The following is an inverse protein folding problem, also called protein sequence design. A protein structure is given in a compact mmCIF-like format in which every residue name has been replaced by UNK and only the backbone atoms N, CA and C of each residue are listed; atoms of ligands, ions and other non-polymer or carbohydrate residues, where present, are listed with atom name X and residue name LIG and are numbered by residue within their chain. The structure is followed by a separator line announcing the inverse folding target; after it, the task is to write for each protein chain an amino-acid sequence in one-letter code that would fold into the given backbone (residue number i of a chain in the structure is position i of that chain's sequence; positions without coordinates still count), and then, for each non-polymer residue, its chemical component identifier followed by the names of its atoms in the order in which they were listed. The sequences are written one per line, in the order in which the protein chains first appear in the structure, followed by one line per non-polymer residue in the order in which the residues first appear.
data_IF_074189856358
#
_entry.id   IF_074189856358
#
_cell.length_a   1.000
_cell.length_b   1.000
_cell.length_c   1.000
_cell.angle_alpha   90.00
_cell.angle_beta   90.00
_cell.angle_gamma   90.00
#
_symmetry.space_group_name_H-M   'P 1'
#
loop_
_entity.id
_entity.type
_entity.pdbx_description
1 polymer ?
#
# COMPACT_ATOMS: atom_id res chain seq x y z
N UNK A 1 27.28 -26.92 90.28
CA UNK A 1 25.84 -26.80 89.36
C UNK A 1 25.65 -25.14 89.97
N UNK A 2 25.60 -24.63 89.53
CA UNK A 2 24.63 -22.91 89.22
C UNK A 2 23.99 -22.49 90.41
N UNK A 3 24.16 -20.94 90.16
CA UNK A 3 23.42 -19.65 89.77
C UNK A 3 24.16 -18.41 90.07
N UNK A 4 24.60 -17.79 89.20
CA UNK A 4 23.84 -16.35 89.31
C UNK A 4 23.62 -15.21 89.89
N UNK A 5 23.65 -14.23 89.89
CA UNK A 5 23.84 -13.07 89.63
C UNK A 5 23.40 -11.50 90.22
N UNK A 6 24.10 -10.11 89.87
CA UNK A 6 23.73 -9.23 90.01
C UNK A 6 24.46 -8.15 89.33
N UNK A 7 23.88 -7.03 88.66
CA UNK A 7 24.01 -5.72 88.20
C UNK A 7 24.67 -4.29 88.61
N UNK A 8 25.52 -3.44 88.27
CA UNK A 8 25.29 -2.05 88.83
C UNK A 8 26.17 -1.43 87.57
N UNK A 9 25.12 -0.27 87.67
CA UNK A 9 25.20 0.51 86.25
C UNK A 9 26.46 1.92 86.16
N UNK A 10 26.86 2.31 85.00
CA UNK A 10 27.77 3.32 84.57
C UNK A 10 26.99 4.42 85.08
N UNK A 11 27.88 5.86 85.02
CA UNK A 11 27.47 7.24 85.46
C UNK A 11 29.27 8.17 84.69
N UNK A 12 29.28 8.54 83.72
CA UNK A 12 28.79 9.82 83.07
C UNK A 12 30.60 10.46 83.40
N UNK A 13 31.48 11.22 82.23
CA UNK A 13 30.41 12.83 81.71
C UNK A 13 31.55 12.96 80.13
N UNK A 14 31.18 13.08 78.71
CA UNK A 14 31.20 13.92 77.44
C UNK A 14 30.96 14.94 77.37
N UNK A 15 31.86 16.10 77.13
CA UNK A 15 31.80 17.08 77.02
C UNK A 15 31.36 17.89 75.31
N UNK A 16 30.91 17.83 74.96
CA UNK A 16 30.62 18.16 73.16
C UNK A 16 30.59 19.49 72.88
N UNK A 17 31.78 19.65 72.55
CA UNK A 17 32.21 20.24 71.62
C UNK A 17 31.36 21.26 70.20
N UNK A 18 30.30 22.12 69.80
CA UNK A 18 29.95 22.64 68.90
C UNK A 18 30.64 22.67 68.12
N UNK A 19 31.49 21.58 66.89
CA UNK A 19 31.37 22.12 65.79
C UNK A 19 31.02 22.83 64.84
N UNK A 20 30.32 23.76 64.05
CA UNK A 20 29.84 24.34 63.13
C UNK A 20 30.31 23.84 61.90
N UNK A 21 29.37 22.78 61.27
CA UNK A 21 29.93 22.04 59.66
C UNK A 21 29.99 23.36 58.63
N UNK A 22 31.48 23.23 58.30
CA UNK A 22 31.64 24.28 56.72
C UNK A 22 30.40 23.67 56.15
N UNK A 23 29.74 25.52 55.50
CA UNK A 23 28.73 25.51 54.79
C UNK A 23 29.08 25.13 53.29
N UNK A 24 29.39 23.66 52.79
CA UNK A 24 29.49 23.42 51.46
C UNK A 24 29.10 24.81 50.70
N UNK A 25 30.42 25.58 49.75
CA UNK A 25 30.64 26.73 48.74
C UNK A 25 30.05 26.53 47.88
N UNK A 26 29.61 25.26 47.01
CA UNK A 26 28.85 24.83 45.90
C UNK A 26 26.85 25.03 46.08
N UNK A 27 26.66 24.80 47.51
CA UNK A 27 24.58 24.65 47.65
C UNK A 27 24.56 25.99 47.33
N UNK A 28 24.57 27.07 46.89
CA UNK A 28 24.14 28.29 46.15
C UNK A 28 23.93 27.88 44.59
N UNK A 29 25.60 27.00 43.91
CA UNK A 29 25.35 26.91 42.69
C UNK A 29 23.88 25.30 42.27
N UNK A 30 23.92 24.78 43.53
CA UNK A 30 23.00 23.29 43.58
C UNK A 30 21.48 24.15 42.95
N UNK A 31 21.41 25.03 43.82
CA UNK A 31 20.22 26.06 43.92
C UNK A 31 19.81 26.52 42.99
N UNK A 32 20.58 27.13 42.10
CA UNK A 32 20.53 28.26 40.66
C UNK A 32 20.60 27.22 39.75
N UNK A 33 21.59 26.12 39.64
CA UNK A 33 21.23 24.84 38.48
C UNK A 33 19.80 24.25 38.86
N UNK A 34 19.05 23.96 39.92
CA UNK A 34 17.86 23.65 39.81
C UNK A 34 16.77 24.35 39.42
N UNK A 35 17.20 25.84 40.28
CA UNK A 35 15.73 26.67 39.42
C UNK A 35 15.90 27.08 38.34
N UNK A 36 17.12 27.05 38.01
CA UNK A 36 17.64 27.08 36.28
C UNK A 36 16.56 25.96 35.28
N UNK A 37 16.91 24.83 35.99
CA UNK A 37 16.25 23.91 34.92
C UNK A 37 14.76 23.87 34.97
N UNK A 38 14.34 24.36 36.46
CA UNK A 38 13.18 24.38 36.95
C UNK A 38 12.06 25.18 35.51
N UNK A 39 12.77 26.17 35.59
CA UNK A 39 12.14 27.12 34.64
C UNK A 39 12.67 26.91 33.19
N UNK A 40 13.53 26.47 32.98
CA UNK A 40 14.37 26.36 31.35
C UNK A 40 13.46 25.49 30.91
N UNK A 41 13.46 23.59 31.51
CA UNK A 41 12.77 22.82 31.22
C UNK A 41 11.27 22.50 30.50
N UNK A 42 10.20 23.76 31.32
CA UNK A 42 8.81 23.83 30.81
C UNK A 42 8.81 24.79 30.14
N UNK A 43 9.27 26.14 29.92
CA UNK A 43 9.57 26.52 28.78
C UNK A 43 9.91 26.52 27.65
N UNK A 44 11.21 25.69 27.54
CA UNK A 44 11.43 25.04 26.52
C UNK A 44 10.47 24.41 25.82
N UNK A 45 9.98 23.45 26.51
CA UNK A 45 8.64 22.47 26.44
C UNK A 45 7.77 23.20 26.01
N UNK A 46 6.86 24.27 26.34
CA UNK A 46 6.13 25.27 26.15
C UNK A 46 6.22 26.03 24.13
N UNK A 47 7.54 26.30 24.43
CA UNK A 47 8.00 26.95 22.96
C UNK A 47 8.09 25.86 22.31
N UNK A 48 8.35 24.43 22.67
CA UNK A 48 8.24 23.40 21.73
C UNK A 48 7.20 23.09 21.11
N UNK A 49 6.55 22.40 21.80
CA UNK A 49 5.01 22.64 21.72
C UNK A 49 4.26 23.40 20.89
N UNK A 50 4.45 24.67 21.28
CA UNK A 50 3.95 25.71 20.02
C UNK A 50 4.55 25.42 18.88
N UNK A 51 5.72 25.38 18.74
CA UNK A 51 6.49 25.30 17.33
C UNK A 51 6.01 24.03 16.30
N UNK A 52 5.48 22.86 17.20
CA UNK A 52 5.51 21.66 16.55
C UNK A 52 3.78 22.02 15.56
N UNK A 53 3.89 22.53 14.15
CA UNK A 53 2.68 22.51 13.32
C UNK A 53 2.18 21.07 13.86
N UNK A 54 0.61 21.56 14.18
CA UNK A 54 -0.48 20.41 14.09
C UNK A 54 -0.04 19.18 13.30
N UNK A 55 -0.70 17.71 13.64
CA UNK A 55 0.14 16.69 12.92
C UNK A 55 -1.28 16.83 11.56
N UNK A 56 -1.39 16.34 10.26
CA UNK A 56 -1.80 16.78 9.26
C UNK A 56 -2.92 15.41 9.67
N UNK A 57 -4.52 16.28 9.41
CA UNK A 57 -5.59 14.76 9.46
C UNK A 57 -5.11 13.59 8.89
N UNK A 58 -5.33 12.56 10.20
CA UNK A 58 -5.17 11.05 9.34
C UNK A 58 -6.23 11.26 8.01
N UNK A 59 -5.32 10.22 7.08
CA UNK A 59 -6.17 9.96 5.79
C UNK A 59 -7.25 9.27 6.11
N UNK A 60 -8.27 9.68 5.39
CA UNK A 60 -9.72 9.02 5.68
C UNK A 60 -10.31 9.29 6.64
N UNK A 61 -10.28 10.62 7.51
CA UNK A 61 -11.08 10.81 8.36
C UNK A 61 -12.66 11.54 8.36
N UNK A 62 -13.08 12.09 7.05
CA UNK A 62 -14.10 12.26 6.44
C UNK A 62 -14.98 11.09 6.09
N UNK A 63 -13.92 10.06 5.42
CA UNK A 63 -14.77 8.84 5.39
C UNK A 63 -15.18 8.02 6.42
N UNK A 64 -14.00 7.80 7.60
CA UNK A 64 -14.21 7.25 8.99
C UNK A 64 -15.46 8.01 9.50
N UNK A 65 -15.20 8.82 9.19
CA UNK A 65 -16.96 9.68 10.49
C UNK A 65 -18.06 9.08 9.67
N UNK A 66 -17.95 9.69 8.34
CA UNK A 66 -19.32 8.77 7.36
C UNK A 66 -19.49 7.54 7.57
N UNK A 67 -18.61 6.63 8.14
CA UNK A 67 -18.74 5.08 8.01
C UNK A 67 -18.74 5.04 9.69
N UNK A 68 -18.69 5.68 10.62
CA UNK A 68 -18.87 5.38 12.29
C UNK A 68 -17.68 4.60 12.28
N UNK A 69 -16.57 4.54 11.86
CA UNK A 69 -14.91 3.77 12.55
C UNK A 69 -14.07 4.48 12.23
N UNK A 70 -12.80 4.04 12.55
CA UNK A 70 -11.36 4.55 13.02
C UNK A 70 -11.06 4.71 11.55
N UNK A 71 -10.12 5.97 11.10
CA UNK A 71 -9.51 6.03 9.90
C UNK A 71 -8.17 4.64 9.59
N UNK A 72 -7.50 4.61 10.85
CA UNK A 72 -6.72 3.62 10.90
C UNK A 72 -7.06 2.36 10.11
N UNK A 73 -8.81 2.03 10.57
CA UNK A 73 -9.00 0.81 9.71
C UNK A 73 -8.85 0.89 8.13
N UNK A 74 -9.82 1.90 7.59
CA UNK A 74 -9.61 2.33 6.54
C UNK A 74 -7.92 2.26 5.88
N UNK A 75 -7.38 2.76 6.40
CA UNK A 75 -5.98 2.79 5.89
C UNK A 75 -5.42 1.15 5.79
N UNK A 76 -5.89 0.45 7.05
CA UNK A 76 -5.22 -0.82 6.81
C UNK A 76 -5.71 -1.45 5.50
N UNK A 77 -6.84 -1.27 5.53
CA UNK A 77 -8.03 -2.06 4.23
C UNK A 77 -7.31 -1.72 3.29
N UNK A 78 -6.89 -0.23 3.01
CA UNK A 78 -6.38 0.18 2.12
C UNK A 78 -4.84 -0.77 1.47
N UNK A 79 -4.34 -0.87 2.49
CA UNK A 79 -2.45 -1.94 2.68
C UNK A 79 -3.12 -2.65 1.85
N UNK A 80 -4.02 -3.48 2.43
CA UNK A 80 -4.68 -4.77 2.29
C UNK A 80 -4.71 -5.25 0.60
N UNK A 81 -5.92 -4.07 0.38
CA UNK A 81 -6.43 -3.79 -0.93
C UNK A 81 -4.71 -3.63 -2.11
N UNK A 82 -3.93 -2.52 -1.69
CA UNK A 82 -3.15 -2.35 -2.51
C UNK A 82 -2.42 -3.69 -2.93
N UNK A 83 -2.17 -4.61 -1.86
CA UNK A 83 -1.37 -5.96 -2.27
C UNK A 83 -2.19 -6.92 -2.61
N UNK A 84 -3.21 -7.17 -2.70
CA UNK A 84 -3.98 -8.43 -3.38
C UNK A 84 -4.97 -8.38 -3.93
N UNK A 85 -5.99 -6.81 -3.99
CA UNK A 85 -6.84 -6.45 -4.99
C UNK A 85 -6.50 -5.80 -6.24
N UNK A 86 -5.32 -4.66 -5.83
CA UNK A 86 -5.25 -3.98 -7.01
C UNK A 86 -4.35 -4.08 -8.25
N UNK A 87 -3.76 -5.77 -8.33
CA UNK A 87 -3.33 -6.46 -9.25
C UNK A 87 -4.54 -6.71 -10.43
N UNK A 88 -5.46 -6.78 -9.88
CA UNK A 88 -6.57 -6.50 -10.98
C UNK A 88 -7.69 -5.92 -11.48
N UNK A 89 -7.91 -5.06 -10.34
CA UNK A 89 -8.65 -3.97 -9.71
C UNK A 89 -8.27 -2.51 -10.10
N UNK A 90 -6.90 -2.18 -10.06
CA UNK A 90 -6.31 -0.81 -10.23
C UNK A 90 -6.34 -0.26 -8.64
N UNK A 91 -4.77 0.45 -8.50
CA UNK A 91 -4.29 0.98 -7.41
C UNK A 91 -5.19 1.22 -6.66
N UNK A 92 -6.31 2.35 -7.76
CA UNK A 92 -7.58 3.03 -6.35
C UNK A 92 -8.56 2.39 -6.46
N UNK A 93 -9.00 1.51 -7.23
CA UNK A 93 -10.44 0.78 -7.64
C UNK A 93 -10.41 1.02 -9.10
N UNK A 94 -9.94 1.50 -9.90
CA UNK A 94 -10.88 2.21 -11.42
C UNK A 94 -10.60 0.39 -12.42
N UNK A 95 -10.58 -0.42 -11.95
CA UNK A 95 -10.64 -1.65 -12.64
C UNK A 95 -9.12 -1.48 -13.46
N UNK A 96 -9.14 -2.93 -14.24
CA UNK A 96 -7.98 -2.89 -15.08
C UNK A 96 -9.00 -3.84 -16.23
N UNK A 97 -8.39 -3.50 -17.70
CA UNK A 97 -9.27 -4.37 -18.91
C UNK A 97 -8.92 -5.47 -18.81
N UNK A 98 -9.84 -6.21 -18.95
CA UNK A 98 -9.43 -7.79 -19.39
C UNK A 98 -9.15 -8.68 -17.67
N UNK A 99 -9.24 -8.01 -16.50
CA UNK A 99 -8.71 -8.42 -15.60
C UNK A 99 -9.42 -8.06 -14.50
N UNK A 100 -10.32 -7.16 -13.83
CA UNK A 100 -10.92 -6.82 -13.29
C UNK A 100 -11.62 -5.47 -13.35
N UNK A 101 -13.28 -5.30 -12.92
CA UNK A 101 -13.81 -4.35 -13.23
C UNK A 101 -13.63 -3.51 -11.92
N UNK A 102 -14.08 -2.07 -12.27
CA UNK A 102 -13.73 -1.03 -11.23
C UNK A 102 -14.84 -1.45 -10.24
N UNK A 103 -13.91 -0.86 -8.82
CA UNK A 103 -14.45 -1.02 -7.34
C UNK A 103 -14.63 0.22 -7.22
N UNK A 104 -13.96 1.36 -7.28
CA UNK A 104 -14.45 2.88 -6.95
C UNK A 104 -15.65 3.11 -7.73
N UNK A 105 -17.07 3.64 -7.22
CA UNK A 105 -17.83 3.85 -7.73
C UNK A 105 -18.75 2.90 -7.83
N UNK A 106 -18.43 1.79 -7.54
CA UNK A 106 -18.96 0.70 -8.12
C UNK A 106 -20.79 0.64 -7.67
N UNK A 107 -21.41 0.58 -8.39
CA UNK A 107 -22.82 0.53 -8.11
C UNK A 107 -23.20 -0.90 -7.32
N UNK A 108 -22.05 -2.11 -7.68
CA UNK A 108 -22.32 -3.72 -7.13
C UNK A 108 -21.84 -3.04 -5.69
N UNK A 109 -20.48 -2.43 -5.37
CA UNK A 109 -20.16 -2.48 -4.17
C UNK A 109 -21.21 -1.52 -3.11
N UNK A 110 -21.93 -0.28 -3.87
CA UNK A 110 -22.84 0.18 -3.25
C UNK A 110 -23.93 -0.22 -2.67
N UNK A 111 -24.50 -1.50 -3.76
CA UNK A 111 -25.38 -1.91 -3.25
C UNK A 111 -25.57 -3.19 -2.55
N UNK A 112 -24.46 -3.74 -2.35
CA UNK A 112 -24.55 -4.80 -1.30
C UNK A 112 -24.13 -4.75 0.24
N UNK A 113 -24.47 -5.20 0.78
CA UNK A 113 -23.94 -5.32 2.52
C UNK A 113 -22.96 -5.74 2.23
N UNK A 114 -22.10 -5.06 3.77
CA UNK A 114 -20.64 -5.29 3.96
C UNK A 114 -20.17 -7.28 4.66
N UNK A 115 -21.61 -7.52 4.81
CA UNK A 115 -21.80 -9.13 5.05
C UNK A 115 -21.15 -9.92 3.36
N UNK A 116 -22.01 -9.55 2.85
CA UNK A 116 -22.25 -9.72 1.22
C UNK A 116 -20.96 -9.75 0.06
N UNK A 117 -20.10 -8.64 0.83
CA UNK A 117 -19.05 -7.96 0.27
C UNK A 117 -18.06 -9.22 0.95
N UNK A 118 -17.97 -9.37 2.27
CA UNK A 118 -16.92 -10.01 3.10
C UNK A 118 -16.98 -11.05 2.42
N UNK A 119 -18.76 -11.93 2.33
CA UNK A 119 -18.46 -13.36 1.61
C UNK A 119 -17.73 -13.31 0.33
N UNK A 120 -18.34 -12.44 -0.56
CA UNK A 120 -17.69 -12.58 -1.82
C UNK A 120 -16.26 -12.29 -1.63
N UNK A 121 -15.15 -11.41 -1.23
CA UNK A 121 -14.09 -11.56 -1.49
C UNK A 121 -13.19 -12.79 -0.51
N UNK A 122 -14.12 -13.47 0.18
CA UNK A 122 -13.60 -14.66 1.18
C UNK A 122 -13.78 -16.02 0.17
N UNK A 123 -14.47 -15.94 -0.39
CA UNK A 123 -14.86 -17.20 -1.28
C UNK A 123 -14.65 -16.91 -2.94
N UNK A 124 -14.56 -15.56 -3.42
CA UNK A 124 -14.06 -15.21 -4.57
C UNK A 124 -15.51 -15.48 -5.48
N UNK A 125 -15.03 -15.42 -7.03
CA UNK A 125 -15.79 -15.47 -7.87
C UNK A 125 -15.04 -16.51 -9.00
N UNK A 126 -16.02 -17.95 -9.69
CA UNK A 126 -15.12 -18.63 -10.21
C UNK A 126 -15.24 -18.37 -11.50
N UNK A 127 -14.66 -18.67 -12.52
CA UNK A 127 -14.51 -18.34 -14.26
C UNK A 127 -15.98 -19.14 -14.45
N UNK A 128 -16.73 -19.94 -13.90
CA UNK A 128 -18.03 -20.73 -14.66
C UNK A 128 -18.71 -20.23 -14.08
N UNK A 129 -19.09 -19.25 -12.87
CA UNK A 129 -20.27 -18.84 -11.99
C UNK A 129 -21.11 -17.72 -12.75
N UNK A 130 -22.45 -18.09 -12.62
CA UNK A 130 -23.33 -17.42 -13.80
C UNK A 130 -23.13 -16.08 -13.33
N UNK A 131 -22.94 -15.18 -12.09
CA UNK A 131 -22.85 -13.61 -12.31
C UNK A 131 -21.50 -12.85 -12.84
N UNK A 132 -20.57 -14.56 -12.67
CA UNK A 132 -19.68 -13.72 -13.67
C UNK A 132 -19.52 -13.33 -14.99
N UNK A 133 -19.78 -12.11 -15.12
CA UNK A 133 -20.01 -11.45 -16.62
C UNK A 133 -18.97 -11.08 -17.12
N UNK A 134 -17.16 -10.86 -16.54
CA UNK A 134 -15.96 -10.66 -17.07
C UNK A 134 -15.51 -11.93 -17.73
N UNK A 135 -15.31 -13.14 -17.46
CA UNK A 135 -14.86 -14.34 -17.94
C UNK A 135 -13.52 -14.52 -16.97
N UNK A 136 -13.35 -13.42 -16.35
CA UNK A 136 -12.10 -13.57 -15.56
C UNK A 136 -12.16 -13.90 -14.44
N UNK A 137 -11.41 -15.06 -13.55
CA UNK A 137 -11.05 -15.77 -12.65
C UNK A 137 -11.42 -13.91 -11.12
N UNK A 138 -12.20 -14.72 -10.31
CA UNK A 138 -11.97 -13.35 -9.08
C UNK A 138 -11.36 -14.19 -7.96
N UNK A 139 -9.86 -14.36 -7.45
CA UNK A 139 -9.55 -15.49 -6.85
C UNK A 139 -9.97 -14.96 -5.12
N UNK A 140 -10.43 -16.66 -4.41
CA UNK A 140 -10.88 -16.24 -2.89
C UNK A 140 -9.58 -15.24 -2.48
N UNK A 141 -10.03 -14.70 -1.60
CA UNK A 141 -9.18 -13.87 -0.47
C UNK A 141 -8.13 -13.11 -1.50
N UNK A 142 -8.33 -12.53 -2.66
CA UNK A 142 -7.48 -12.09 -3.64
C UNK A 142 -6.04 -12.93 -3.82
N UNK A 143 -6.20 -14.38 -3.81
CA UNK A 143 -5.16 -15.24 -4.60
C UNK A 143 -3.97 -15.27 -3.55
N UNK A 144 -4.60 -14.60 -2.34
CA UNK A 144 -3.55 -14.29 -0.79
C UNK A 144 -3.79 -14.67 0.37
N UNK A 145 -3.31 -15.19 1.36
CA UNK A 145 -3.64 -16.06 2.66
C UNK A 145 -4.07 -14.76 3.44
N UNK A 146 -5.19 -13.97 3.07
CA UNK A 146 -5.71 -12.85 3.57
C UNK A 146 -6.75 -13.24 5.26
N UNK A 147 -6.34 -12.84 6.51
CA UNK A 147 -7.08 -13.32 6.90
C UNK A 147 -8.71 -12.75 7.08
N UNK A 148 -9.39 -13.15 7.73
CA UNK A 148 -11.18 -12.09 7.68
C UNK A 148 -11.33 -10.90 8.10
N UNK A 149 -10.51 -10.29 9.06
CA UNK A 149 -10.14 -9.42 10.37
C UNK A 149 -9.65 -8.49 8.56
N UNK A 150 -8.77 -8.86 8.15
CA UNK A 150 -7.94 -7.99 7.06
C UNK A 150 -9.21 -8.01 6.27
N UNK A 151 -9.52 -8.55 5.30
CA UNK A 151 -10.54 -8.71 4.40
C UNK A 151 -11.70 -7.74 5.11
N UNK A 152 -12.61 -7.80 6.18
CA UNK A 152 -13.53 -6.73 6.84
C UNK A 152 -13.03 -5.45 6.47
N UNK A 153 -11.75 -5.15 6.97
CA UNK A 153 -11.17 -4.01 6.35
C UNK A 153 -11.00 -3.71 5.15
N UNK A 154 -10.63 -4.22 4.70
CA UNK A 154 -10.66 -4.33 2.67
C UNK A 154 -12.17 -3.93 2.50
N UNK A 155 -13.47 -4.14 2.61
CA UNK A 155 -14.79 -3.91 2.91
C UNK A 155 -14.83 -2.09 3.24
N UNK A 156 -13.83 -2.31 4.45
CA UNK A 156 -13.88 -0.30 4.54
C UNK A 156 -13.54 0.11 3.87
N UNK A 157 -12.78 -0.21 3.33
CA UNK A 157 -11.64 0.41 2.49
C UNK A 157 -12.44 0.82 0.87
N UNK A 158 -13.45 -0.14 0.77
CA UNK A 158 -14.12 0.13 -0.36
C UNK A 158 -15.47 0.89 -0.10
N UNK A 159 -15.29 0.80 0.77
CA UNK A 159 -17.20 1.93 0.78
C UNK A 159 -16.55 3.18 1.09
N UNK A 160 -14.97 3.17 1.24
CA UNK A 160 -14.38 4.96 1.72
C UNK A 160 -14.53 5.52 0.16
N UNK A 161 -13.41 4.52 -0.55
CA UNK A 161 -13.72 4.87 -2.14
C UNK A 161 -14.32 5.27 -2.91
N UNK A 162 -15.77 5.26 -2.32
CA UNK A 162 -17.04 5.55 -3.35
C UNK A 162 -17.16 7.16 -2.67
N UNK A 163 -16.97 7.79 -3.82
CA UNK A 163 -17.51 9.03 -4.15
C UNK A 163 -19.29 9.24 -4.24
N UNK A 164 -20.13 10.01 -3.63
CA UNK A 164 -21.46 9.87 -3.76
C UNK A 164 -21.44 11.04 -4.41
N UNK A 165 -20.71 11.72 -4.74
CA UNK A 165 -21.24 13.06 -5.35
C UNK A 165 -21.69 12.76 -6.85
N UNK A 166 -20.43 11.42 -6.80
CA UNK A 166 -19.78 10.89 -8.32
C UNK A 166 -20.79 9.86 -8.61
N UNK A 167 -21.12 9.77 -10.26
CA UNK A 167 -21.82 8.78 -11.05
C UNK A 167 -21.14 7.37 -10.56
N UNK A 168 -21.97 6.54 -10.86
CA UNK A 168 -21.40 5.59 -10.71
C UNK A 168 -20.69 4.63 -11.62
N UNK A 169 -19.50 3.97 -11.67
CA UNK A 169 -18.44 3.18 -12.83
C UNK A 169 -19.20 2.95 -13.90
N UNK A 170 -19.32 2.54 -14.78
CA UNK A 170 -19.96 1.87 -16.06
C UNK A 170 -18.61 0.79 -15.96
N UNK A 171 -19.50 -0.64 -16.06
CA UNK A 171 -19.08 -1.71 -16.17
C UNK A 171 -19.31 -2.85 -17.97
N UNK A 172 -19.60 -1.61 -18.65
CA UNK A 172 -19.57 -2.57 -19.68
C UNK A 172 -18.44 -3.02 -20.46
N UNK A 173 -17.65 -2.11 -20.53
CA UNK A 173 -16.30 -2.75 -20.88
C UNK A 173 -15.59 -3.96 -20.00
N UNK A 174 -15.99 -3.93 -19.20
CA UNK A 174 -15.78 -5.39 -18.39
C UNK A 174 -16.28 -6.38 -18.56
N UNK A 175 -17.96 -6.48 -19.55
CA UNK A 175 -18.55 -7.72 -19.40
C UNK A 175 -17.95 -8.25 -21.07
N UNK A 176 -17.64 -9.52 -20.79
CA UNK A 176 -16.48 -9.55 -21.88
C UNK A 176 -17.55 -11.38 -21.95
N UNK A 177 -18.24 -11.52 -20.42
CA UNK A 177 -18.09 -13.26 -21.27
C UNK A 177 -19.30 -13.42 -22.51
N UNK A 178 -20.15 -12.83 -22.80
CA UNK A 178 -20.67 -12.58 -24.21
C UNK A 178 -20.32 -12.23 -25.31
N UNK A 179 -18.97 -11.49 -25.29
CA UNK A 179 -18.76 -10.41 -26.26
C UNK A 179 -18.18 -12.27 -27.44
N UNK A 180 -18.40 -12.14 -28.58
CA UNK A 180 -17.76 -12.59 -29.90
C UNK A 180 -17.00 -11.75 -30.93
N UNK A 181 -17.17 -10.52 -30.47
CA UNK A 181 -16.39 -9.65 -30.78
C UNK A 181 -14.94 -8.67 -29.63
N UNK A 182 -13.99 -8.95 -29.77
CA UNK A 182 -12.53 -8.95 -28.59
C UNK A 182 -12.89 -6.86 -29.01
N UNK A 183 -14.00 -6.37 -28.51
CA UNK A 183 -13.24 -4.91 -28.31
C UNK A 183 -14.37 -4.53 -27.60
N UNK A 184 -14.55 -3.57 -26.48
CA UNK A 184 -15.39 -2.91 -25.69
C UNK A 184 -15.40 -1.78 -24.61
N UNK A 185 -14.55 -0.28 -25.11
CA UNK A 185 -14.29 0.95 -24.56
C UNK A 185 -15.11 1.00 -23.04
N UNK A 186 -14.69 1.47 -22.35
CA UNK A 186 -14.10 3.13 -22.33
C UNK A 186 -13.01 3.36 -21.50
N UNK A 187 -12.03 4.17 -21.50
CA UNK A 187 -11.28 5.36 -20.97
C UNK A 187 -9.84 5.57 -21.28
N UNK A 188 -9.11 5.08 -22.96
CA UNK A 188 -8.02 6.12 -23.32
C UNK A 188 -7.99 5.51 -24.45
N UNK A 189 -9.00 5.75 -25.54
CA UNK A 189 -9.44 5.04 -26.93
C UNK A 189 -8.28 5.83 -27.82
N UNK A 190 -7.09 5.36 -27.61
CA UNK A 190 -5.99 5.28 -28.63
C UNK A 190 -5.01 3.94 -28.33
N UNK A 191 -4.72 3.98 -27.03
CA UNK A 191 -3.80 2.59 -26.70
C UNK A 191 -4.46 1.30 -26.64
N UNK A 192 -5.93 1.55 -26.28
CA UNK A 192 -7.03 -0.19 -26.83
C UNK A 192 -6.67 -0.52 -27.73
N UNK A 193 -6.97 0.41 -28.63
CA UNK A 193 -6.81 -0.23 -30.40
C UNK A 193 -5.54 -0.92 -30.60
N UNK A 194 -4.19 -0.75 -30.30
CA UNK A 194 -3.29 -1.09 -30.68
C UNK A 194 -3.12 -2.58 -30.51
N UNK A 195 -2.64 -3.34 -31.63
CA UNK A 195 -2.92 -5.12 -31.61
C UNK A 195 -1.88 -5.73 -30.39
N UNK A 196 -1.07 -4.95 -29.90
CA UNK A 196 -1.04 -5.33 -28.70
C UNK A 196 -1.49 -5.19 -27.41
N UNK A 197 -2.18 -4.15 -27.13
CA UNK A 197 -2.76 -3.95 -26.10
C UNK A 197 -3.37 -5.05 -25.33
N UNK A 198 -4.30 -5.92 -25.79
CA UNK A 198 -4.96 -7.18 -25.29
C UNK A 198 -3.48 -8.03 -24.56
N UNK A 199 -2.85 -8.35 -25.20
CA UNK A 199 -1.65 -8.66 -25.03
C UNK A 199 -0.57 -8.35 -24.03
N UNK A 200 -0.49 -7.20 -23.89
CA UNK A 200 -0.09 -6.70 -22.56
C UNK A 200 -0.48 -6.22 -20.94
N UNK A 201 -1.95 -6.09 -21.41
CA UNK A 201 -2.79 -6.36 -20.04
C UNK A 201 -2.89 -7.95 -19.64
N UNK A 202 -3.24 -9.10 -20.59
CA UNK A 202 -2.89 -9.69 -20.41
C UNK A 202 -1.73 -10.44 -19.37
N UNK A 203 -0.44 -9.96 -19.67
CA UNK A 203 0.05 -11.07 -18.99
C UNK A 203 1.57 -9.37 -18.52
N UNK A 204 1.52 -8.22 -18.60
CA UNK A 204 2.67 -7.41 -18.64
C UNK A 204 1.52 -6.54 -17.94
N UNK A 205 0.58 -6.13 -17.94
CA UNK A 205 0.00 -4.61 -16.96
C UNK A 205 -0.13 -5.14 -15.34
N UNK A 206 -0.72 -6.43 -14.90
CA UNK A 206 -0.30 -6.77 -13.81
C UNK A 206 0.96 -6.15 -12.71
N UNK A 207 1.89 -6.09 -13.29
CA UNK A 207 3.46 -5.56 -12.90
C UNK A 207 3.84 -4.12 -13.13
N UNK A 208 3.80 -3.95 -14.64
CA UNK A 208 3.61 -2.68 -15.54
C UNK A 208 2.71 -1.69 -15.17
N UNK A 209 1.30 -2.02 -14.73
CA UNK A 209 -0.04 -1.04 -14.71
C UNK A 209 -0.51 -1.27 -16.35
N UNK A 210 -1.76 -0.83 -16.82
CA UNK A 210 -2.49 -1.21 -17.93
C UNK A 210 -1.45 0.10 -18.98
N UNK A 211 -1.51 1.10 -18.68
CA UNK A 211 -0.50 2.20 -19.31
C UNK A 211 0.81 2.47 -19.44
N UNK A 212 1.31 1.18 -18.95
CA UNK A 212 2.78 0.50 -18.74
C UNK A 212 3.58 1.90 -17.89
N UNK A 213 2.76 2.36 -16.98
CA UNK A 213 3.08 3.65 -16.40
C UNK A 213 4.30 2.83 -15.05
N UNK A 214 4.21 1.32 -14.82
CA UNK A 214 4.38 0.81 -13.28
C UNK A 214 4.27 0.64 -12.52
N UNK A 215 4.08 -0.22 -11.13
CA UNK A 215 3.21 -0.10 -10.08
C UNK A 215 4.78 -0.17 -9.34
N UNK A 216 4.42 0.49 -8.22
CA UNK A 216 5.59 0.63 -6.67
C UNK A 216 5.97 -0.75 -6.60
N UNK A 217 6.64 -1.14 -6.34
CA UNK A 217 7.42 -2.27 -5.90
C UNK A 217 7.02 -3.72 -6.57
N UNK A 218 6.28 -3.64 -8.00
CA UNK A 218 5.99 -4.48 -8.69
C UNK A 218 6.96 -4.69 -9.91
N UNK A 219 6.57 -3.58 -10.55
CA UNK A 219 6.89 -3.01 -11.96
C UNK A 219 8.01 -1.73 -11.99
N UNK A 220 8.98 -1.70 -13.17
CA UNK A 220 9.43 -0.70 -13.29
C UNK A 220 8.35 0.48 -14.16
N UNK A 221 8.12 2.00 -14.52
CA UNK A 221 7.46 2.25 -15.79
C UNK A 221 8.49 2.38 -16.99
N UNK A 222 7.66 1.64 -17.66
CA UNK A 222 7.87 1.50 -19.14
C UNK A 222 7.74 2.69 -19.87
N UNK A 223 7.27 3.56 -19.26
CA UNK A 223 6.50 4.97 -20.36
C UNK A 223 7.51 5.65 -20.50
N UNK A 224 8.76 5.84 -18.93
CA UNK A 224 10.07 6.39 -18.90
C UNK A 224 11.11 6.20 -19.17
N UNK A 225 11.34 4.96 -19.21
CA UNK A 225 12.26 3.67 -19.14
C UNK A 225 13.59 4.42 -20.46
N UNK A 226 14.31 4.49 -19.90
CA UNK A 226 15.81 4.55 -20.96
C UNK A 226 16.12 3.18 -21.36
N UNK A 227 16.25 2.35 -21.24
CA UNK A 227 16.39 0.88 -21.20
C UNK A 227 15.22 0.47 -22.64
N UNK A 228 13.95 0.87 -22.30
CA UNK A 228 13.01 0.67 -23.65
C UNK A 228 12.87 1.68 -24.79
N UNK A 229 13.42 2.82 -24.04
CA UNK A 229 13.83 3.74 -25.36
C UNK A 229 15.08 3.81 -26.30
N UNK A 230 16.03 3.46 -25.67
CA UNK A 230 17.45 3.22 -26.26
C UNK A 230 17.76 1.62 -26.47
N UNK A 231 17.11 0.92 -26.56
CA UNK A 231 17.17 0.13 -27.23
C UNK A 231 16.33 -0.49 -28.66
N UNK A 232 16.81 -1.31 -29.36
CA UNK A 232 15.66 -1.93 -30.50
C UNK A 232 14.89 -2.46 -30.02
N UNK A 233 13.80 -2.84 -31.47
CA UNK A 233 12.12 -3.46 -30.85
C UNK A 233 13.21 -4.97 -30.90
N UNK A 234 13.76 -5.27 -31.58
CA UNK A 234 14.30 -6.83 -31.19
C UNK A 234 15.07 -7.21 -30.21
N UNK A 235 16.05 -6.12 -29.53
CA UNK A 235 16.95 -6.39 -28.27
C UNK A 235 15.32 -6.64 -27.14
N UNK A 236 14.46 -5.79 -27.23
CA UNK A 236 13.25 -5.70 -26.30
C UNK A 236 12.29 -7.27 -26.54
N UNK A 237 12.28 -7.60 -27.87
CA UNK A 237 11.55 -9.22 -27.93
C UNK A 237 12.71 -10.02 -27.20
N UNK A 238 13.64 -10.10 -27.69
CA UNK A 238 14.80 -11.03 -27.19
C UNK A 238 15.05 -11.04 -25.36
N UNK A 239 14.74 -9.82 -24.77
CA UNK A 239 14.30 -9.57 -23.23
C UNK A 239 13.40 -10.09 -22.72
N UNK A 240 11.86 -9.64 -23.70
CA UNK A 240 11.46 -9.97 -23.12
C UNK A 240 11.06 -11.72 -23.09
N UNK A 241 11.39 -12.12 -23.63
CA UNK A 241 11.52 -13.61 -24.36
C UNK A 241 12.38 -14.36 -22.96
N UNK A 242 12.98 -13.76 -22.41
CA UNK A 242 14.20 -14.01 -21.16
C UNK A 242 13.57 -13.84 -19.64
N UNK A 243 13.13 -12.95 -20.36
CA UNK A 243 13.24 -11.81 -18.92
C UNK A 243 14.20 -11.96 -18.03
N UNK A 244 14.28 -11.06 -16.77
CA UNK A 244 15.39 -10.60 -15.82
C UNK A 244 14.98 -11.21 -14.23
N UNK A 245 15.32 -12.26 -14.15
CA UNK A 245 15.23 -13.02 -12.99
C UNK A 245 15.63 -12.09 -11.64
N UNK A 246 15.30 -12.59 -10.20
CA UNK A 246 15.67 -11.75 -9.35
C UNK A 246 17.33 -11.72 -9.12
N UNK A 247 18.33 -12.92 -9.38
CA UNK A 247 19.34 -13.20 -9.55
C UNK A 247 20.23 -12.46 -10.28
N UNK A 248 20.04 -12.03 -11.47
CA UNK A 248 20.43 -11.18 -12.49
C UNK A 248 21.26 -10.12 -12.10
N UNK A 249 22.38 -9.55 -12.35
CA UNK A 249 23.36 -8.77 -11.94
C UNK A 249 22.83 -7.36 -11.67
N UNK A 250 22.10 -6.98 -13.56
CA UNK A 250 21.48 -6.03 -13.98
C UNK A 250 20.02 -5.79 -13.19
N UNK A 251 19.51 -6.64 -12.13
CA UNK A 251 18.01 -6.95 -11.06
C UNK A 251 18.64 -5.59 -10.64
N UNK A 252 17.85 -4.74 -10.57
CA UNK A 252 17.92 -3.10 -9.31
C UNK A 252 16.79 -3.61 -8.51
N UNK A 253 15.32 -4.26 -8.88
CA UNK A 253 14.83 -4.00 -8.29
C UNK A 253 14.03 -5.14 -6.83
N UNK A 254 14.76 -6.22 -7.44
CA UNK A 254 14.65 -7.36 -6.60
C UNK A 254 13.73 -8.25 -6.94
N UNK A 255 12.83 -7.81 -7.92
CA UNK A 255 11.48 -8.38 -8.33
C UNK A 255 11.98 -9.07 -9.77
N UNK A 256 11.19 -10.38 -10.05
CA UNK A 256 11.31 -11.47 -10.74
C UNK A 256 10.48 -10.80 -12.49
N UNK A 257 11.04 -10.24 -13.19
CA UNK A 257 10.52 -10.01 -14.80
C UNK A 257 10.66 -11.50 -15.05
N UNK A 258 9.25 -12.50 -15.52
CA UNK A 258 9.51 -13.70 -15.69
C UNK A 258 9.30 -13.72 -17.49
N UNK A 259 9.94 -15.09 -18.15
CA UNK A 259 9.97 -14.63 -19.43
C UNK A 259 8.10 -14.31 -20.18
N UNK A 260 8.65 -13.96 -21.30
CA UNK A 260 7.48 -13.59 -21.85
C UNK A 260 6.01 -13.27 -21.06
N UNK A 261 6.26 -12.71 -19.42
CA UNK A 261 5.10 -11.65 -18.56
C UNK A 261 4.63 -13.16 -17.84
N UNK A 262 5.40 -15.00 -17.83
CA UNK A 262 4.83 -15.51 -17.47
C UNK A 262 3.66 -16.37 -18.99
N UNK A 263 3.62 -16.01 -19.59
CA UNK A 263 2.79 -16.54 -20.32
C UNK A 263 3.65 -17.39 -21.64
N UNK A 264 4.13 -17.90 -21.44
CA UNK A 264 4.76 -19.22 -22.72
C UNK A 264 4.28 -19.26 -23.58
N UNK A 265 2.96 -18.88 -23.97
CA UNK A 265 2.53 -19.17 -25.30
C UNK A 265 2.19 -17.82 -26.11
N UNK A 266 2.70 -17.38 -25.49
CA UNK A 266 2.73 -15.67 -26.40
C UNK A 266 4.05 -16.04 -27.72
N UNK A 267 3.42 -15.66 -28.99
CA UNK A 267 4.19 -15.75 -30.01
C UNK A 267 5.30 -14.69 -29.97
N UNK A 268 6.47 -14.94 -31.09
CA UNK A 268 6.95 -13.67 -31.59
C UNK A 268 6.96 -12.80 -32.40
N UNK A 269 5.60 -12.87 -33.01
CA UNK A 269 4.46 -12.35 -33.69
C UNK A 269 3.59 -11.51 -32.87
N UNK A 270 3.23 -12.01 -31.49
CA UNK A 270 2.49 -11.27 -30.14
C UNK A 270 3.32 -10.28 -29.92
N UNK A 271 4.55 -10.63 -29.38
CA UNK A 271 5.95 -9.89 -28.79
C UNK A 271 5.97 -8.84 -29.28
N UNK A 272 6.16 -9.01 -30.67
CA UNK A 272 6.44 -7.86 -31.71
C UNK A 272 5.21 -6.77 -31.64
N UNK A 273 4.21 -7.33 -31.45
CA UNK A 273 2.82 -6.30 -31.09
C UNK A 273 2.71 -5.68 -29.44
N UNK A 274 3.19 -6.54 -28.64
CA UNK A 274 3.27 -5.72 -27.52
C UNK A 274 4.39 -4.98 -27.16
N UNK A 275 5.96 -5.32 -27.98
CA UNK A 275 6.75 -4.15 -28.35
C UNK A 275 5.87 -2.71 -28.47
N UNK A 276 5.48 -3.48 -30.16
CA UNK A 276 4.90 -1.73 -30.38
C UNK A 276 3.56 -1.02 -29.67
N UNK A 277 3.22 -1.81 -28.97
CA UNK A 277 2.18 -1.40 -28.17
C UNK A 277 3.11 -0.18 -27.29
N UNK A 278 3.89 -0.66 -26.29
CA UNK A 278 5.09 0.27 -25.54
C UNK A 278 5.81 1.16 -26.00
N UNK A 279 5.91 1.07 -27.28
CA UNK A 279 6.42 2.36 -28.18
C UNK A 279 5.57 3.07 -28.24
N UNK A 280 4.19 2.78 -28.61
CA UNK A 280 2.92 3.73 -28.44
C UNK A 280 2.44 4.38 -27.25
N UNK A 281 2.98 3.76 -26.09
CA UNK A 281 2.74 4.57 -25.12
C UNK A 281 3.37 5.48 -24.53
N UNK A 282 4.62 4.92 -24.59
CA UNK A 282 6.07 5.94 -24.48
C UNK A 282 5.74 6.76 -25.25
N UNK A 283 5.63 6.93 -26.26
CA UNK A 283 5.34 8.15 -27.23
C UNK A 283 4.47 9.32 -26.60
N UNK A 284 3.13 8.28 -26.53
CA UNK A 284 2.33 9.28 -25.82
C UNK A 284 2.47 9.75 -24.31
N UNK A 285 3.42 9.44 -23.41
CA UNK A 285 3.72 9.76 -22.26
C UNK A 285 5.07 10.84 -22.44
N UNK A 286 5.96 11.05 -23.71
CA UNK A 286 6.76 11.83 -23.50
C UNK A 286 6.46 13.06 -24.99
N UNK A 287 5.10 13.07 -25.20
CA UNK A 287 4.43 13.89 -26.11
C UNK A 287 4.90 14.32 -27.53
N UNK A 288 5.41 13.26 -27.53
CA UNK A 288 6.61 13.26 -29.52
C UNK A 288 6.04 12.18 -30.25
#
# INVERSE_FOLDING_TARGET
MTSNRTNGTQASLSQKGRQTKPTDPYRWHAIGVSVISIVTIPLMLAIVSQAIPTPPEPAWSAEATSLGVQPLDISRGEVTYRGSCALCHGPNGEGMHLLGKPLRNSAFVQSQSDDDLLGLLINGRPINDALNTSGALMPPRGAQNVDDERLARVVLYLRAIQDKDAPTASTEAWNLKDREDGAGSVASVKLEEHAGFDLFIASCSACHGEGAQGIENQGLPLTTSGFVRGASDKELITFIKSGRPVWDANNTTGVDMPPKGGNPAITDEQLQAIVEYIRAVQKEATGT
#
